data_IF_957029023876
#
_entry.id   IF_957029023876
#
_cell.length_a   1.000
_cell.length_b   1.000
_cell.length_c   1.000
_cell.angle_alpha   90.00
_cell.angle_beta   90.00
_cell.angle_gamma   90.00
#
_symmetry.space_group_name_H-M   'P 1'
#
loop_
_entity.id
_entity.type
_entity.pdbx_description
1 polymer ?
#
# COMPACT_ATOMS: atom_id res chain seq x y z
N UNK A 1 10.37 17.78 2.72
CA UNK A 1 8.94 17.95 3.45
C UNK A 1 8.98 16.39 3.95
N UNK A 2 8.31 15.93 5.06
CA UNK A 2 8.11 14.86 4.78
C UNK A 2 6.86 14.02 5.41
N UNK A 3 6.80 12.89 4.56
CA UNK A 3 5.51 12.44 4.95
C UNK A 3 5.38 11.16 5.83
N UNK A 4 4.10 10.76 6.29
CA UNK A 4 3.74 9.78 7.34
C UNK A 4 2.57 9.45 6.74
N UNK A 5 2.69 8.07 7.07
CA UNK A 5 1.59 6.70 6.57
C UNK A 5 0.69 6.58 7.88
N UNK A 6 -0.17 7.02 7.83
CA UNK A 6 -1.21 6.78 8.83
C UNK A 6 -2.19 5.08 8.92
N UNK A 7 -1.97 4.62 7.73
CA UNK A 7 -2.53 3.14 7.80
C UNK A 7 -2.61 3.07 6.40
N UNK A 8 -2.21 1.57 6.25
CA UNK A 8 -1.81 0.81 4.99
C UNK A 8 -2.73 -0.57 5.20
N UNK A 9 -3.67 -0.65 3.84
CA UNK A 9 -4.49 -2.19 3.72
C UNK A 9 -3.93 -2.90 2.16
N UNK A 10 -4.04 -4.24 2.46
CA UNK A 10 -3.64 -4.89 1.49
C UNK A 10 -5.04 -4.72 0.71
N UNK A 11 -4.83 -5.13 -0.92
CA UNK A 11 -5.93 -4.88 -2.07
C UNK A 11 -5.60 -6.13 -2.84
N UNK A 12 -6.34 -6.69 -3.33
CA UNK A 12 -6.25 -7.64 -4.37
C UNK A 12 -5.21 -7.27 -5.73
N UNK A 13 -4.73 -8.10 -5.95
CA UNK A 13 -3.26 -8.10 -7.09
C UNK A 13 -2.35 -7.70 -6.77
N UNK A 14 -1.74 -8.03 -5.42
CA UNK A 14 -0.79 -7.35 -4.45
C UNK A 14 -0.98 -5.96 -4.94
N UNK A 15 -1.61 -5.19 -4.62
CA UNK A 15 -1.62 -3.26 -4.44
C UNK A 15 -2.46 -3.18 -2.98
N UNK A 16 -1.65 -1.79 -2.29
CA UNK A 16 -2.09 -1.33 -1.01
C UNK A 16 -2.37 -0.03 -1.31
N UNK A 17 -3.34 -0.21 -0.34
CA UNK A 17 -4.16 1.85 0.05
C UNK A 17 -3.39 1.89 0.88
N UNK A 18 -2.67 2.97 0.62
CA UNK A 18 -1.94 3.99 1.66
C UNK A 18 -2.24 5.38 1.96
N UNK A 19 -2.77 5.21 2.97
CA UNK A 19 -3.02 6.39 3.38
C UNK A 19 -1.97 7.57 4.37
N UNK A 20 -2.05 8.58 3.76
CA UNK A 20 -1.01 8.99 4.51
C UNK A 20 -1.24 10.37 5.82
N UNK A 21 -0.86 10.88 6.71
CA UNK A 21 -1.31 11.68 7.54
C UNK A 21 -1.79 13.02 7.03
N UNK A 22 -1.57 13.28 5.63
CA UNK A 22 -2.34 14.88 5.08
C UNK A 22 -3.30 15.11 4.85
N UNK A 23 -3.70 13.14 4.99
CA UNK A 23 -5.16 13.17 4.06
C UNK A 23 -5.10 12.50 2.63
N UNK A 24 -4.32 12.53 1.95
CA UNK A 24 -3.89 11.81 0.58
C UNK A 24 -4.11 10.26 0.67
N UNK A 25 -4.59 9.81 -0.03
CA UNK A 25 -4.09 8.14 -0.39
C UNK A 25 -3.74 7.77 -1.69
N UNK A 26 -3.10 7.24 -1.62
CA UNK A 26 -2.47 6.38 -2.51
C UNK A 26 -2.44 5.31 -2.74
N UNK A 27 -2.56 4.72 -4.51
CA UNK A 27 -2.36 2.88 -4.30
C UNK A 27 -1.27 2.37 -4.99
N UNK A 28 -0.48 1.80 -4.19
CA UNK A 28 0.93 1.29 -4.94
C UNK A 28 1.28 -0.29 -5.19
N UNK A 29 1.69 -0.42 -6.64
CA UNK A 29 1.68 -2.05 -7.06
C UNK A 29 2.39 -2.30 -6.42
N UNK A 30 2.45 -3.47 -5.57
CA UNK A 30 3.83 -4.11 -5.43
C UNK A 30 4.62 -5.48 -6.63
N UNK A 31 3.66 -5.77 -7.52
CA UNK A 31 4.09 -6.53 -8.46
C UNK A 31 5.90 -6.30 -8.91
N UNK A 32 5.89 -4.99 -9.33
CA UNK A 32 7.09 -4.86 -10.00
C UNK A 32 8.21 -4.98 -9.17
N UNK A 33 8.32 -4.83 -7.79
CA UNK A 33 8.96 -5.67 -6.73
C UNK A 33 9.40 -6.56 -6.73
N UNK A 34 8.50 -8.02 -7.07
CA UNK A 34 8.96 -9.20 -7.62
C UNK A 34 9.74 -9.63 -8.19
N UNK A 35 10.51 -8.60 -9.26
CA UNK A 35 11.20 -8.81 -10.16
C UNK A 35 12.34 -8.00 -9.54
N UNK A 36 12.06 -6.51 -8.90
CA UNK A 36 13.80 -6.00 -8.96
C UNK A 36 14.47 -6.46 -7.53
N UNK A 37 13.25 -6.85 -6.57
CA UNK A 37 13.78 -7.05 -5.60
C UNK A 37 13.69 -8.93 -5.22
N UNK A 38 14.46 -9.70 -5.58
CA UNK A 38 14.06 -10.98 -5.49
C UNK A 38 13.10 -11.12 -4.03
N UNK A 39 13.68 -10.78 -3.04
CA UNK A 39 13.33 -11.11 -1.73
C UNK A 39 11.79 -10.71 -1.42
N UNK A 40 11.19 -10.02 -2.23
CA UNK A 40 9.74 -9.39 -2.41
C UNK A 40 8.96 -10.29 -3.23
N UNK A 41 9.51 -11.41 -3.79
CA UNK A 41 8.43 -12.83 -4.58
C UNK A 41 7.73 -13.69 -3.47
N UNK A 42 8.64 -13.22 -2.18
CA UNK A 42 8.08 -14.18 -0.81
C UNK A 42 6.52 -13.81 -0.94
N UNK A 43 5.93 -12.94 -1.09
CA UNK A 43 4.64 -12.15 -1.14
C UNK A 43 3.94 -12.51 -2.01
N UNK A 44 4.53 -12.77 -3.19
CA UNK A 44 3.65 -13.37 -4.43
C UNK A 44 3.51 -14.60 -4.33
N UNK A 45 4.18 -14.87 -3.44
CA UNK A 45 3.19 -17.03 -3.58
C UNK A 45 2.93 -17.29 -1.60
N UNK A 46 2.70 -16.57 -1.37
CA UNK A 46 2.18 -16.19 0.16
C UNK A 46 1.26 -14.84 0.78
N UNK A 47 -0.06 -15.15 -0.31
CA UNK A 47 -0.95 -14.19 0.20
C UNK A 47 -1.46 -13.80 1.75
N UNK A 48 -0.95 -15.42 2.60
CA UNK A 48 -1.38 -14.73 3.91
C UNK A 48 -0.27 -13.71 4.58
N UNK A 49 0.95 -14.27 4.26
CA UNK A 49 1.94 -12.99 4.74
C UNK A 49 2.02 -11.54 3.57
N UNK A 50 1.54 -11.64 2.50
CA UNK A 50 1.16 -10.35 2.07
C UNK A 50 0.19 -9.39 2.68
N UNK A 51 -0.53 -10.08 2.90
CA UNK A 51 -2.23 -9.54 4.19
C UNK A 51 -1.50 -8.69 5.51
N UNK A 52 -0.32 -9.54 5.94
CA UNK A 52 0.31 -9.11 7.34
C UNK A 52 1.08 -7.45 7.31
N UNK A 53 0.60 -6.85 6.04
CA UNK A 53 1.53 -5.89 6.26
C UNK A 53 1.05 -4.62 7.33
N UNK A 54 1.84 -3.89 7.96
CA UNK A 54 1.64 -3.14 9.10
C UNK A 54 2.45 -1.50 8.60
N UNK A 55 1.52 -0.20 9.48
CA UNK A 55 2.39 0.82 9.33
C UNK A 55 3.66 0.47 10.50
N UNK A 56 5.20 1.13 9.75
CA UNK A 56 6.13 1.20 10.90
C UNK A 56 5.87 1.94 11.91
N UNK A 57 6.45 1.70 13.13
CA UNK A 57 6.70 2.90 14.00
C UNK A 57 7.18 4.64 13.49
N UNK A 58 6.37 5.14 14.17
CA UNK A 58 6.42 6.46 13.00
C UNK A 58 5.84 6.87 12.17
N UNK A 59 5.14 5.69 11.76
CA UNK A 59 4.86 6.28 9.87
C UNK A 59 6.06 6.31 9.16
N UNK A 60 6.83 6.07 9.38
CA UNK A 60 8.32 5.84 8.41
C UNK A 60 7.90 5.34 7.08
N UNK A 61 7.01 4.49 7.03
CA UNK A 61 7.31 3.15 6.05
C UNK A 61 6.30 2.09 6.65
N UNK A 62 6.01 0.86 5.92
CA UNK A 62 5.39 0.08 5.82
C UNK A 62 6.26 -1.40 6.28
N UNK A 63 5.73 -2.23 6.96
CA UNK A 63 6.58 -3.11 6.83
C UNK A 63 5.79 -4.83 7.18
N UNK A 64 5.95 -5.78 6.65
CA UNK A 64 5.54 -7.30 6.13
C UNK A 64 6.19 -8.12 7.39
N UNK A 65 7.72 -7.92 7.82
CA UNK A 65 8.68 -8.66 8.70
C UNK A 65 9.73 -8.30 8.85
N UNK A 66 10.83 -8.69 9.11
CA UNK A 66 12.38 -8.19 9.53
C UNK A 66 12.95 -7.98 8.23
N UNK A 67 12.50 -8.43 7.11
CA UNK A 67 13.41 -8.34 6.19
C UNK A 67 13.07 -7.49 4.88
N UNK A 68 11.35 -7.51 4.81
CA UNK A 68 10.79 -6.96 4.07
C UNK A 68 9.56 -5.57 4.14
N UNK A 69 10.56 -4.57 3.93
CA UNK A 69 9.42 -2.94 4.20
C UNK A 69 9.64 -2.38 3.37
N UNK A 70 9.08 -1.04 3.24
CA UNK A 70 8.78 0.11 2.10
C UNK A 70 9.04 1.36 2.96
N UNK A 71 10.12 1.75 2.33
CA UNK A 71 9.59 3.62 2.94
C UNK A 71 8.72 3.96 2.86
N UNK A 72 8.33 5.01 3.32
CA UNK A 72 7.34 6.28 3.41
C UNK A 72 7.76 7.04 1.70
N UNK A 73 9.03 7.45 1.56
CA UNK A 73 9.36 8.08 0.22
C UNK A 73 8.86 7.24 -1.07
N UNK A 74 9.14 5.73 -0.92
CA UNK A 74 9.00 4.86 -1.93
C UNK A 74 7.71 4.90 -2.53
N UNK A 75 6.77 4.84 -1.31
CA UNK A 75 4.73 4.47 -1.32
C UNK A 75 4.70 5.88 -1.80
N UNK A 76 5.34 7.08 -1.61
CA UNK A 76 5.02 8.24 -2.25
C UNK A 76 5.33 8.64 -3.29
N UNK A 77 6.39 8.54 -3.65
CA UNK A 77 6.81 8.81 -5.25
C UNK A 77 5.95 7.73 -6.09
N UNK A 78 5.87 6.63 -5.66
CA UNK A 78 5.70 5.72 -6.86
C UNK A 78 4.22 5.35 -6.52
N UNK A 79 3.46 5.63 -5.80
CA UNK A 79 1.97 5.38 -5.74
C UNK A 79 1.56 6.59 -6.30
N UNK A 80 0.15 5.81 -6.78
CA UNK A 80 -1.02 6.71 -7.42
C UNK A 80 -1.86 7.05 -6.74
N UNK A 81 -2.21 8.49 -7.29
CA UNK A 81 -3.26 9.14 -5.85
C UNK A 81 -4.46 9.27 -6.32
N UNK A 82 -5.43 8.71 -5.68
CA UNK A 82 -6.75 8.59 -5.52
C UNK A 82 -7.79 9.91 -4.90
N UNK A 83 -8.86 10.61 -5.78
CA UNK A 83 -9.27 11.50 -5.43
C UNK A 83 -10.24 10.96 -4.53
N UNK A 84 -9.97 10.04 -4.12
CA UNK A 84 -12.12 9.52 -3.73
C UNK A 84 -11.59 9.35 -2.31
N UNK A 85 -11.69 10.11 -1.38
CA UNK A 85 -11.21 9.46 0.56
C UNK A 85 -11.95 8.08 0.65
N UNK A 86 -11.27 7.38 1.00
CA UNK A 86 -12.26 6.05 1.01
C UNK A 86 -13.08 6.12 1.84
N UNK A 87 -14.49 6.16 2.01
CA UNK A 87 -15.24 6.02 2.96
C UNK A 87 -15.96 4.97 2.61
N UNK A 88 -15.44 4.17 2.50
CA UNK A 88 -16.32 2.84 2.28
C UNK A 88 -17.03 3.21 1.06
N UNK A 89 -17.08 3.67 1.05
CA UNK A 89 -16.92 3.25 0.27
C UNK A 89 -17.55 3.44 -0.63
N UNK A 90 -17.54 3.49 -1.04
CA UNK A 90 -18.16 3.34 -1.85
C UNK A 90 -17.45 3.10 -2.67
N UNK A 91 -17.60 2.98 -3.03
CA UNK A 91 -17.47 2.65 -3.41
C UNK A 91 -17.27 2.24 -3.87
N UNK A 92 -17.47 2.08 -4.09
CA UNK A 92 -17.36 1.77 -4.64
C UNK A 92 -17.73 1.37 -5.54
N UNK A 93 -17.96 1.25 -5.38
CA UNK A 93 -18.15 1.24 -6.19
C UNK A 93 -18.43 1.53 -6.62
N UNK A 94 -19.29 1.86 -6.49
CA UNK A 94 -19.18 1.66 -7.67
C UNK A 94 -19.15 1.62 -7.80
N UNK A 95 -19.73 1.53 -7.95
CA UNK A 95 -19.15 1.62 -8.54
C UNK A 95 -19.42 0.73 -9.22
N UNK A 96 -19.47 0.72 -8.89
CA UNK A 96 -19.39 0.77 -9.58
C UNK A 96 -19.00 0.27 -10.16
N UNK A 97 -20.07 0.79 -9.97
CA UNK A 97 -19.58 0.62 -10.59
C UNK A 97 -19.38 0.29 -11.48
N UNK A 98 -19.54 0.52 -11.03
CA UNK A 98 -19.24 0.77 -11.79
C UNK A 98 -18.76 0.83 -12.01
N UNK A 99 -18.66 0.07 -11.95
CA UNK A 99 -18.15 0.32 -12.35
C UNK A 99 -17.67 0.37 -12.83
#
# INVERSE_FOLDING_TARGET
>A
MFHKIKNVASLPEYKLSVQFSEGVTKIYDVKPLFEKIPLFAVLKENHAEFACVTVDVGGYGIVWNDDLDLSCDELWENGVQVDTPFDGLMAFSDATELW
#
